data_IF_780518821403
#
_entry.id   IF_780518821403
#
_cell.length_a   1.000
_cell.length_b   1.000
_cell.length_c   1.000
_cell.angle_alpha   90.00
_cell.angle_beta   90.00
_cell.angle_gamma   90.00
#
_symmetry.space_group_name_H-M   'P 1'
#
loop_
_entity.id
_entity.type
_entity.pdbx_description
1 polymer ?
#
# COMPACT_ATOMS: atom_id res chain seq x y z
N UNK A 1 20.50 -4.09 -7.34
CA UNK A 1 19.81 -4.31 -6.44
C UNK A 1 19.74 -3.02 -5.34
N UNK A 2 18.88 -2.74 -4.69
CA UNK A 2 19.06 -1.18 -3.82
C UNK A 2 20.40 -1.43 -3.51
N UNK A 3 20.49 -2.70 -2.46
CA UNK A 3 21.81 -2.39 -1.29
C UNK A 3 22.81 -2.35 -2.69
N UNK A 4 23.25 -2.55 -3.64
CA UNK A 4 24.59 -2.33 -4.24
C UNK A 4 24.76 -0.40 -5.09
N UNK A 5 23.63 -0.26 -4.44
CA UNK A 5 22.99 1.73 -4.45
C UNK A 5 23.33 2.30 -3.69
N UNK A 6 23.83 1.97 -2.43
CA UNK A 6 23.68 2.50 -1.41
C UNK A 6 22.48 2.21 0.07
N UNK A 7 21.61 1.66 -0.35
CA UNK A 7 20.35 1.95 0.32
C UNK A 7 20.57 0.40 1.72
N UNK A 8 21.20 0.85 2.69
CA UNK A 8 21.63 0.31 3.83
C UNK A 8 20.34 -0.41 4.56
N UNK A 9 19.13 0.51 4.98
CA UNK A 9 17.74 -0.01 6.21
C UNK A 9 16.82 0.77 5.59
N UNK A 10 15.66 -0.20 5.75
CA UNK A 10 14.59 0.42 5.05
C UNK A 10 13.26 -0.07 6.44
N UNK A 11 12.57 1.03 6.76
CA UNK A 11 11.86 0.94 7.85
C UNK A 11 10.72 0.25 7.56
N UNK A 12 10.09 0.63 5.95
CA UNK A 12 8.47 0.16 5.62
C UNK A 12 8.17 0.02 4.41
N UNK A 13 8.23 -1.36 3.85
CA UNK A 13 7.45 -1.56 2.57
C UNK A 13 6.14 -1.65 2.26
N UNK A 14 5.75 -0.69 1.81
CA UNK A 14 4.36 -0.83 0.83
C UNK A 14 3.81 -1.46 -0.08
N UNK A 15 3.13 -2.32 0.02
CA UNK A 15 2.84 -3.39 -1.58
C UNK A 15 1.87 -4.03 -1.66
N UNK A 16 1.09 -4.14 -2.80
CA UNK A 16 0.54 -5.40 -2.88
C UNK A 16 0.72 -6.59 -2.54
N UNK A 17 1.68 -6.95 -2.20
CA UNK A 17 2.14 -8.37 -1.77
C UNK A 17 1.76 -8.95 -3.17
N UNK A 18 2.71 -8.90 -3.79
CA UNK A 18 3.26 -10.28 -5.05
C UNK A 18 3.64 -11.52 -3.93
N UNK A 19 3.83 -12.49 -4.98
CA UNK A 19 4.01 -13.77 -4.64
C UNK A 19 5.59 -13.64 -4.30
N UNK A 20 5.97 -13.92 -3.04
CA UNK A 20 7.49 -14.12 -3.12
C UNK A 20 8.28 -12.77 -2.25
N UNK A 21 7.50 -11.76 -2.77
CA UNK A 21 7.89 -10.30 -2.65
C UNK A 21 8.29 -10.08 -0.95
N UNK A 22 7.65 -10.83 0.10
CA UNK A 22 7.49 -10.52 1.59
C UNK A 22 8.61 -11.64 1.84
N UNK A 23 9.00 -12.58 0.97
CA UNK A 23 9.79 -13.25 1.72
C UNK A 23 11.28 -12.72 1.06
N UNK A 24 11.52 -12.08 0.04
CA UNK A 24 12.59 -11.84 -0.75
C UNK A 24 12.70 -10.42 0.43
N UNK A 25 11.94 -9.58 0.47
CA UNK A 25 12.30 -8.12 1.24
C UNK A 25 12.71 -8.62 3.22
N UNK A 26 12.03 -9.91 3.30
CA UNK A 26 12.76 -10.36 4.76
C UNK A 26 14.02 -10.91 4.31
N UNK A 27 14.71 -11.40 3.45
CA UNK A 27 15.69 -11.69 3.37
C UNK A 27 17.00 -10.32 3.14
N UNK A 28 16.16 -10.04 2.60
CA UNK A 28 17.13 -8.36 2.09
C UNK A 28 17.44 -7.40 3.22
N UNK A 29 15.82 -7.15 3.73
CA UNK A 29 15.98 -6.34 4.31
C UNK A 29 14.69 -6.72 6.05
N UNK A 30 15.63 -7.49 6.86
CA UNK A 30 14.95 -7.98 7.94
C UNK A 30 14.60 -7.27 8.85
N UNK A 31 14.91 -6.08 8.98
CA UNK A 31 14.27 -4.91 10.15
C UNK A 31 13.31 -4.44 9.76
N UNK A 32 12.94 -4.64 8.42
CA UNK A 32 12.08 -3.90 7.84
C UNK A 32 10.55 -4.24 7.75
N UNK A 33 9.57 -3.68 8.48
CA UNK A 33 8.38 -3.62 8.40
C UNK A 33 7.59 -3.87 6.95
N UNK A 34 6.31 -4.55 6.94
CA UNK A 34 5.83 -4.90 5.83
C UNK A 34 4.36 -4.62 5.89
N UNK A 35 3.78 -3.76 5.36
CA UNK A 35 2.37 -3.42 5.48
C UNK A 35 1.64 -3.30 3.91
N UNK A 36 0.39 -4.20 3.80
CA UNK A 36 -0.20 -4.34 2.69
C UNK A 36 -0.90 -3.28 2.32
N UNK A 37 -1.05 -2.71 1.06
CA UNK A 37 -1.87 -1.74 0.80
C UNK A 37 -3.21 -1.84 0.80
N UNK A 38 -3.84 -1.34 1.33
CA UNK A 38 -5.40 -1.44 2.04
C UNK A 38 -6.33 -1.22 1.11
N UNK A 39 -5.87 -0.14 -0.39
CA UNK A 39 -6.97 0.23 -1.15
C UNK A 39 -6.80 -1.59 -2.17
N UNK A 40 -5.40 -2.04 -2.49
CA UNK A 40 -5.52 -3.11 -3.42
C UNK A 40 -6.35 -4.20 -2.32
N UNK A 41 -6.35 -4.62 -1.18
CA UNK A 41 -6.96 -5.47 0.06
C UNK A 41 -8.44 -4.62 -0.78
N UNK A 42 -8.91 -3.94 -0.82
CA UNK A 42 -10.32 -2.95 -0.71
C UNK A 42 -11.11 -3.88 -2.49
N UNK A 43 -10.20 -3.37 -3.60
CA UNK A 43 -10.12 -3.52 -4.97
C UNK A 43 -10.48 -5.28 -5.02
N UNK A 44 -9.63 -6.11 -4.03
CA UNK A 44 -9.57 -7.75 -4.40
C UNK A 44 -10.86 -8.19 -3.80
N UNK A 45 -11.51 -7.53 -2.67
CA UNK A 45 -12.63 -7.62 -2.16
C UNK A 45 -13.77 -7.06 -3.04
N UNK A 46 -13.97 -6.46 -3.58
CA UNK A 46 -14.85 -5.76 -4.28
C UNK A 46 -14.92 -6.30 -5.66
N UNK A 47 -14.09 -6.95 -6.27
CA UNK A 47 -13.78 -8.08 -7.17
C UNK A 47 -14.52 -9.26 -6.73
N UNK A 48 -14.83 -9.81 -5.72
CA UNK A 48 -15.44 -11.49 -5.49
C UNK A 48 -16.14 -11.10 -4.51
N UNK A 49 -17.54 -10.04 -4.19
CA UNK A 49 -18.39 -9.79 -3.51
C UNK A 49 -19.83 -9.32 -4.81
N UNK A 50 -20.33 -9.45 -4.35
CA UNK A 50 -21.76 -9.20 -5.38
C UNK A 50 -21.86 -7.50 -5.28
N UNK A 51 -22.31 -6.98 -6.42
CA UNK A 51 -22.57 -5.78 -6.39
C UNK A 51 -23.39 -4.78 -5.28
N UNK A 52 -24.55 -5.66 -5.15
CA UNK A 52 -25.06 -4.68 -3.99
C UNK A 52 -24.71 -4.88 -2.50
N UNK A 53 -23.65 -5.62 -2.09
CA UNK A 53 -23.21 -5.63 -1.13
C UNK A 53 -21.19 -4.93 -1.38
N UNK A 54 -20.88 -4.20 -2.47
CA UNK A 54 -19.86 -4.02 -2.40
C UNK A 54 -19.83 -3.08 -1.25
N UNK A 55 -20.88 -1.50 -1.51
CA UNK A 55 -20.93 -0.29 -0.96
C UNK A 55 -21.11 -0.21 0.79
N UNK A 56 -21.81 -1.29 1.08
CA UNK A 56 -21.84 -1.85 2.38
C UNK A 56 -20.46 -2.32 2.89
N UNK A 57 -19.80 -3.75 2.29
CA UNK A 57 -18.39 -4.17 2.65
C UNK A 57 -17.43 -3.25 2.83
N UNK A 58 -17.35 -2.05 1.80
CA UNK A 58 -16.15 -0.87 1.66
C UNK A 58 -16.29 -0.11 2.86
N UNK A 59 -17.05 0.15 3.22
CA UNK A 59 -17.50 1.38 4.11
C UNK A 59 -17.60 0.63 5.59
N UNK A 60 -17.71 -0.49 5.75
CA UNK A 60 -17.63 -1.10 6.82
C UNK A 60 -15.57 -1.78 7.31
N UNK A 61 -15.29 -1.81 5.71
CA UNK A 61 -13.68 -2.36 5.63
C UNK A 61 -13.13 -0.94 6.31
N UNK A 62 -13.61 0.37 5.78
CA UNK A 62 -12.75 1.48 5.97
C UNK A 62 -12.66 1.72 7.30
N UNK A 63 -13.52 1.05 8.19
CA UNK A 63 -13.75 1.90 9.72
C UNK A 63 -12.20 1.10 10.23
N UNK A 64 -11.50 0.22 9.87
CA UNK A 64 -10.50 -0.63 10.15
C UNK A 64 -9.40 0.65 10.63
N UNK A 65 -9.04 1.19 9.38
CA UNK A 65 -8.06 2.48 9.56
C UNK A 65 -8.93 3.41 10.29
N UNK A 66 -10.16 4.15 10.48
CA UNK A 66 -10.28 5.15 11.18
C UNK A 66 -10.47 5.18 12.89
N UNK A 67 -10.06 3.70 13.37
CA UNK A 67 -9.47 3.64 14.89
C UNK A 67 -8.24 4.07 15.58
N UNK A 68 -8.76 4.83 16.67
CA UNK A 68 -7.75 5.02 17.46
C UNK A 68 -6.38 4.37 17.40
N UNK A 69 -6.59 3.21 18.17
CA UNK A 69 -5.74 1.92 18.37
C UNK A 69 -5.56 0.56 17.49
N UNK A 70 -4.32 -0.58 17.67
CA UNK A 70 -4.48 -0.97 16.89
C UNK A 70 -5.69 -2.38 17.12
N UNK A 71 -5.44 -1.90 18.51
CA UNK A 71 -6.67 -3.17 19.18
C UNK A 71 -7.94 -2.92 19.09
N UNK A 72 -8.40 -1.94 18.95
CA UNK A 72 -9.53 -1.54 18.56
C UNK A 72 -9.41 -1.70 16.86
N UNK A 73 -8.74 -1.55 15.78
CA UNK A 73 -8.80 -1.83 14.59
C UNK A 73 -9.08 -3.09 14.66
N UNK A 74 -8.47 -4.02 15.46
CA UNK A 74 -8.38 -5.48 15.29
C UNK A 74 -9.66 -5.73 15.62
N UNK A 75 -10.15 -5.55 16.55
CA UNK A 75 -11.49 -5.86 16.90
C UNK A 75 -13.19 -5.21 16.16
N UNK A 76 -12.77 -4.48 15.40
CA UNK A 76 -13.33 -4.31 14.29
C UNK A 76 -13.19 -4.73 12.97
N UNK A 77 -11.72 -5.37 12.80
CA UNK A 77 -11.58 -6.58 11.61
C UNK A 77 -12.22 -7.76 12.03
N UNK A 78 -12.05 -8.39 13.31
CA UNK A 78 -12.67 -9.75 13.86
C UNK A 78 -14.09 -9.42 13.14
N UNK A 79 -14.84 -8.45 14.15
CA UNK A 79 -16.29 -8.51 13.89
C UNK A 79 -17.03 -8.46 12.09
N UNK A 80 -15.83 -7.73 11.49
CA UNK A 80 -15.78 -7.62 10.44
C UNK A 80 -16.11 -8.91 9.55
N UNK A 81 -14.64 -10.15 9.83
CA UNK A 81 -14.91 -11.29 9.82
C UNK A 81 -16.06 -12.18 10.34
N UNK A 82 -16.22 -12.15 11.36
CA UNK A 82 -17.61 -12.88 11.90
C UNK A 82 -18.97 -12.33 10.66
N UNK A 83 -19.37 -11.43 10.76
CA UNK A 83 -20.54 -10.94 9.57
C UNK A 83 -20.43 -11.17 8.42
N UNK A 84 -19.32 -11.46 7.67
CA UNK A 84 -19.30 -11.90 6.01
C UNK A 84 -18.52 -12.94 6.41
N UNK A 85 -18.49 -13.41 6.93
CA UNK A 85 -17.54 -15.37 6.80
C UNK A 85 -18.55 -16.04 6.02
N UNK A 86 -19.89 -16.06 6.43
CA UNK A 86 -21.38 -16.47 5.89
C UNK A 86 -21.56 -16.30 4.37
N UNK A 87 -21.26 -15.11 4.13
CA UNK A 87 -21.53 -15.16 2.59
C UNK A 87 -20.41 -14.98 1.96
N UNK A 88 -19.58 -14.98 2.03
CA UNK A 88 -17.95 -14.54 1.92
C UNK A 88 -16.77 -15.40 2.44
N UNK A 89 -16.93 -16.15 2.34
CA UNK A 89 -15.57 -17.18 3.44
C UNK A 89 -14.54 -17.61 2.72
N UNK A 90 -14.67 -17.07 1.20
CA UNK A 90 -13.30 -17.42 0.71
C UNK A 90 -12.32 -16.02 0.78
N UNK A 91 -12.95 -14.83 0.59
CA UNK A 91 -12.71 -13.79 0.74
C UNK A 91 -11.99 -13.35 2.55
N UNK A 92 -12.49 -13.72 3.55
CA UNK A 92 -12.46 -13.67 4.70
C UNK A 92 -11.60 -15.00 5.13
N UNK A 93 -11.30 -15.68 4.68
CA UNK A 93 -10.17 -16.95 4.22
C UNK A 93 -8.88 -16.14 4.23
N UNK A 94 -8.91 -15.46 3.04
CA UNK A 94 -7.70 -14.75 2.27
C UNK A 94 -7.08 -13.74 2.93
N UNK A 95 -8.07 -12.82 3.70
CA UNK A 95 -8.17 -11.67 4.78
C UNK A 95 -7.14 -11.94 5.90
N UNK A 96 -7.73 -13.31 6.25
CA UNK A 96 -6.76 -13.55 7.96
C UNK A 96 -5.70 -14.12 7.38
N UNK A 97 -5.41 -14.50 6.40
CA UNK A 97 -4.18 -15.44 6.05
C UNK A 97 -3.25 -13.76 5.78
N UNK A 98 -3.26 -12.63 5.43
CA UNK A 98 -2.63 -10.92 5.48
C UNK A 98 -3.41 -10.20 6.44
N UNK A 99 -3.68 -10.57 7.40
CA UNK A 99 -4.13 -9.92 8.47
C UNK A 99 -2.81 -9.45 9.40
N UNK A 100 -1.59 -9.99 9.80
CA UNK A 100 -0.43 -9.23 10.01
C UNK A 100 -0.24 -8.40 9.66
N UNK A 101 -0.08 -8.18 8.62
CA UNK A 101 -0.07 -7.22 7.03
C UNK A 101 -0.68 -5.96 7.12
N UNK A 102 -2.13 -5.90 7.74
CA UNK A 102 -3.00 -5.08 7.20
C UNK A 102 -2.86 -3.93 8.12
N UNK A 103 -2.44 -4.52 9.39
CA UNK A 103 -2.60 -3.16 10.98
C UNK A 103 -1.15 -2.60 11.11
N UNK A 104 0.03 -2.81 10.30
CA UNK A 104 1.44 -2.19 10.54
C UNK A 104 1.36 -0.69 11.06
N UNK A 105 0.21 -0.69 9.65
CA UNK A 105 0.52 1.16 10.16
C UNK A 105 0.21 1.90 11.35
N UNK A 106 -0.40 0.80 12.14
CA UNK A 106 -0.81 1.32 13.51
C UNK A 106 0.27 1.90 14.54
N UNK A 107 1.88 1.31 13.78
CA UNK A 107 2.98 1.24 14.45
C UNK A 107 3.02 2.46 14.63
N UNK A 108 2.87 3.00 13.74
CA UNK A 108 3.54 4.44 13.20
C UNK A 108 2.73 6.25 13.97
N UNK A 109 3.41 7.38 13.56
CA UNK A 109 2.55 8.53 14.22
C UNK A 109 1.34 8.35 13.04
N UNK A 110 0.55 9.22 14.25
CA UNK A 110 -0.84 9.36 13.46
C UNK A 110 -0.93 10.04 12.47
N UNK A 111 0.29 11.16 12.40
CA UNK A 111 -0.05 12.35 11.42
C UNK A 111 0.46 11.89 9.80
N UNK A 112 1.15 10.26 10.00
CA UNK A 112 1.76 9.44 8.29
C UNK A 112 0.61 8.48 7.93
N UNK A 113 0.15 7.86 9.31
CA UNK A 113 -0.75 6.69 8.76
C UNK A 113 -1.57 6.63 8.00
N UNK A 114 -2.59 7.94 7.49
CA UNK A 114 -3.17 8.34 5.88
C UNK A 114 -2.27 8.52 4.84
N UNK A 115 -1.34 8.63 5.30
CA UNK A 115 -0.26 8.70 3.61
C UNK A 115 0.28 6.77 3.65
N UNK A 116 0.70 6.41 4.32
CA UNK A 116 0.64 4.86 4.51
C UNK A 116 -0.51 3.77 3.93
N UNK A 117 -1.93 4.36 4.78
CA UNK A 117 -2.86 3.21 4.36
C UNK A 117 -3.72 3.80 2.90
N UNK A 118 -3.26 5.24 2.41
CA UNK A 118 -3.89 5.49 1.57
C UNK A 118 -2.76 5.56 -0.04
N UNK A 119 -3.77 5.57 -1.19
CA UNK A 119 -2.59 5.30 -1.90
C UNK A 119 -2.56 6.51 -3.35
N UNK A 120 -3.14 7.41 -2.63
CA UNK A 120 -2.78 8.84 -3.42
C UNK A 120 -1.40 8.89 -4.41
N UNK A 121 -0.55 8.98 -3.44
CA UNK A 121 0.96 8.94 -4.56
C UNK A 121 0.87 8.39 -5.67
N UNK A 122 0.93 6.93 -5.29
CA UNK A 122 1.47 5.73 -6.73
C UNK A 122 -0.05 5.50 -7.51
N UNK A 123 -1.27 5.92 -7.17
CA UNK A 123 -2.59 5.65 -8.14
C UNK A 123 -2.28 6.88 -9.02
N UNK A 124 -1.97 8.19 -8.32
CA UNK A 124 -1.76 9.62 -8.64
C UNK A 124 -1.09 9.21 -10.11
N UNK A 125 0.47 8.94 -10.19
CA UNK A 125 1.27 8.35 -10.82
C UNK A 125 0.84 7.83 -11.89
N UNK A 126 0.37 6.49 -11.37
CA UNK A 126 0.12 5.36 -11.77
C UNK A 126 -1.24 5.66 -13.23
N UNK A 127 -1.90 7.18 -12.92
CA UNK A 127 -2.76 7.73 -13.68
C UNK A 127 -2.60 8.05 -14.54
N UNK A 128 -1.43 8.98 -14.58
CA UNK A 128 -0.46 9.94 -15.32
C UNK A 128 0.24 8.80 -16.18
N UNK A 129 1.08 7.36 -16.01
CA UNK A 129 1.14 6.84 -17.13
C UNK A 129 -0.01 6.30 -17.63
N UNK A 130 -1.17 5.61 -17.69
CA UNK A 130 -2.26 5.15 -17.98
C UNK A 130 -2.87 6.36 -19.07
N UNK A 131 -3.05 7.63 -18.71
CA UNK A 131 -3.10 8.45 -19.41
C UNK A 131 -2.19 8.98 -20.87
N UNK A 132 -0.88 8.92 -20.59
CA UNK A 132 -0.08 9.15 -21.29
C UNK A 132 0.25 8.08 -22.39
N UNK A 133 -0.01 7.12 -21.71
CA UNK A 133 0.26 6.02 -22.31
C UNK A 133 -1.07 5.64 -23.42
N UNK A 134 -2.17 5.81 -23.35
CA UNK A 134 -3.69 5.77 -23.59
C UNK A 134 -3.68 5.74 -25.55
N UNK A 135 -2.90 7.18 -25.39
CA UNK A 135 -2.64 7.12 -26.73
C UNK A 135 -1.79 6.31 -27.93
N UNK A 136 -1.08 5.27 -27.21
CA UNK A 136 -0.48 4.83 -27.79
C UNK A 136 -0.87 3.76 -28.32
N UNK A 137 -1.15 3.14 -29.70
CA UNK A 137 -1.66 1.81 -29.88
C UNK A 137 -0.50 0.58 -29.53
N UNK A 138 0.70 0.75 -29.40
CA UNK A 138 1.80 -0.46 -29.15
C UNK A 138 3.29 0.20 -28.93
N UNK A 139 3.91 -0.44 -28.33
CA UNK A 139 4.71 -0.06 -28.14
C UNK A 139 6.25 -1.25 -29.08
N UNK A 140 7.04 -0.49 -29.86
CA UNK A 140 7.76 -1.50 -30.62
C UNK A 140 8.99 -2.06 -30.18
N UNK A 141 9.45 -1.79 -29.10
CA UNK A 141 10.59 -2.69 -28.42
C UNK A 141 9.63 -2.66 -26.55
N UNK A 142 10.62 -3.51 -25.96
CA UNK A 142 10.93 -3.47 -24.24
C UNK A 142 11.50 -2.26 -23.70
N UNK A 143 12.53 -2.17 -24.42
CA UNK A 143 13.55 -0.31 -24.57
C UNK A 143 12.84 0.62 -24.97
N UNK A 144 11.93 0.73 -25.71
CA UNK A 144 10.58 2.31 -25.49
C UNK A 144 9.88 2.25 -24.68
N UNK A 145 9.49 1.18 -24.20
CA UNK A 145 8.60 1.61 -23.10
C UNK A 145 8.70 1.70 -21.87
N UNK A 146 10.50 1.31 -21.63
CA UNK A 146 11.29 1.86 -20.59
C UNK A 146 11.67 3.48 -20.53
N UNK A 147 11.98 3.71 -21.83
CA UNK A 147 12.57 5.30 -22.09
C UNK A 147 11.00 5.91 -21.77
N UNK A 148 9.88 5.63 -22.43
CA UNK A 148 8.24 6.30 -22.16
C UNK A 148 8.39 6.43 -20.45
N UNK A 149 8.47 4.73 -19.80
CA UNK A 149 8.08 5.24 -18.15
C UNK A 149 9.39 6.27 -17.58
N UNK A 150 10.46 6.35 -18.21
CA UNK A 150 11.82 6.87 -17.77
C UNK A 150 11.49 8.53 -17.67
N UNK A 151 10.92 9.04 -18.62
CA UNK A 151 10.43 9.87 -18.91
C UNK A 151 9.00 10.44 -17.75
N UNK A 152 8.71 9.41 -17.92
CA UNK A 152 7.33 9.86 -16.91
C UNK A 152 7.86 9.85 -15.13
N UNK A 153 8.71 9.08 -14.96
CA UNK A 153 9.24 9.02 -13.72
C UNK A 153 10.45 10.32 -13.38
N UNK A 154 11.09 11.11 -14.25
CA UNK A 154 11.87 11.76 -14.64
C UNK A 154 10.91 12.99 -13.86
N UNK A 155 10.04 13.44 -15.30
CA UNK A 155 8.79 14.33 -15.13
C UNK A 155 8.35 14.64 -13.80
N UNK A 156 7.81 13.12 -12.88
CA UNK A 156 7.28 13.25 -11.95
C UNK A 156 8.09 13.69 -10.66
N UNK A 157 9.77 13.12 -10.92
CA UNK A 157 10.30 13.81 -9.75
C UNK A 157 10.73 14.69 -9.64
N UNK A 158 10.96 15.60 -11.44
CA UNK A 158 11.28 17.01 -11.05
C UNK A 158 9.68 17.90 -10.45
N UNK A 159 8.85 17.34 -9.92
CA UNK A 159 7.58 18.21 -9.80
C UNK A 159 7.74 18.07 -8.11
N UNK A 160 8.16 17.14 -8.02
CA UNK A 160 7.96 16.70 -6.32
C UNK A 160 9.53 16.61 -5.61
N UNK A 161 10.56 16.50 -6.13
CA UNK A 161 12.01 16.20 -5.88
C UNK A 161 12.14 16.82 -4.51
N UNK A 162 11.57 18.50 -3.94
CA UNK A 162 11.82 19.67 -2.92
C UNK A 162 10.34 18.91 -1.99
N UNK A 163 9.30 18.01 -2.40
CA UNK A 163 8.58 17.95 -1.65
C UNK A 163 7.97 16.62 -0.75
N UNK A 164 8.31 17.15 0.71
CA UNK A 164 8.34 16.40 2.02
C UNK A 164 6.06 16.09 1.94
N UNK A 165 6.64 14.60 2.15
CA UNK A 165 5.12 14.13 2.17
C UNK A 165 4.19 14.85 2.96
N UNK A 166 3.06 15.23 3.39
CA UNK A 166 1.97 15.26 4.45
C UNK A 166 2.33 14.02 5.52
N UNK A 167 2.47 15.16 6.75
CA UNK A 167 2.97 14.22 8.17
C UNK A 167 4.05 13.97 8.29
N UNK A 168 4.64 13.75 7.06
CA UNK A 168 6.40 13.00 7.47
C UNK A 168 7.28 14.52 8.10
N UNK A 169 7.02 16.08 7.37
CA UNK A 169 7.76 16.87 8.33
C UNK A 169 7.46 17.18 9.55
N UNK A 170 6.24 16.51 10.72
CA UNK A 170 5.58 17.03 11.54
C UNK A 170 6.37 15.44 12.69
N UNK A 171 6.93 14.93 12.01
CA UNK A 171 7.33 13.30 12.53
C UNK A 171 8.63 13.07 12.44
N UNK A 172 9.62 14.09 11.76
CA UNK A 172 10.75 13.33 11.02
C UNK A 172 12.27 12.88 12.03
N UNK A 173 12.14 13.46 13.64
CA UNK A 173 12.86 13.09 14.80
C UNK A 173 12.77 11.88 15.21
N UNK A 174 10.76 11.38 15.19
CA UNK A 174 10.53 10.15 15.84
C UNK A 174 11.16 9.07 14.61
N UNK A 175 11.04 9.25 13.43
CA UNK A 175 11.47 8.06 12.05
C UNK A 175 12.65 7.63 11.94
N UNK A 176 13.45 9.39 12.48
CA UNK A 176 15.17 8.80 12.41
C UNK A 176 15.37 8.46 13.48
N UNK A 177 14.53 8.14 14.86
CA UNK A 177 15.09 7.23 15.57
C UNK A 177 14.63 6.00 15.74
N UNK A 178 13.80 5.41 14.56
CA UNK A 178 13.99 3.89 14.34
C UNK A 178 14.77 3.25 13.46
N UNK A 179 15.72 4.36 12.68
CA UNK A 179 17.06 3.62 12.24
C UNK A 179 18.32 3.49 13.74
N UNK A 180 18.27 3.74 14.33
CA UNK A 180 19.16 3.75 15.59
C UNK A 180 19.33 2.63 16.21
#
# INVERSE_FOLDING_TARGET
NMKSRGLKQVELFLSDGVVGMKTALARTYPKAHFQRRLVHVMRNICAKVQVDDREKIMNEFKQIHQQTSKKEAAAVLHEFYAKWNKAYSHVIKGLKEIEPDLLVFYNYPKQIRASIYSTNMIESFNNVIKRKAKPKAEFPTEQSLDVFIGIQAMSCNDCYFNRIHKGFGQVQDTLESYFD
#
